data_IF_011290173495
#
_entry.id   IF_011290173495
#
_cell.length_a   1.000
_cell.length_b   1.000
_cell.length_c   1.000
_cell.angle_alpha   90.00
_cell.angle_beta   90.00
_cell.angle_gamma   90.00
#
_symmetry.space_group_name_H-M   'P 1'
#
loop_
_entity.id
_entity.type
_entity.pdbx_description
1 polymer ?
#
# COMPACT_ATOMS: atom_id res chain seq x y z
N UNK A 1 -12.97 -33.90 36.50
CA UNK A 1 -11.38 -32.90 36.39
C UNK A 1 -11.34 -32.64 35.00
N UNK A 2 -11.82 -31.20 34.35
CA UNK A 2 -11.54 -30.86 32.93
C UNK A 2 -10.49 -29.87 33.06
N UNK A 3 -9.07 -30.64 32.33
CA UNK A 3 -7.87 -29.17 32.04
C UNK A 3 -8.03 -28.19 31.25
N UNK A 4 -8.01 -26.96 31.71
CA UNK A 4 -7.99 -26.05 30.71
C UNK A 4 -7.18 -26.08 29.61
N UNK A 5 -7.81 -25.42 28.53
CA UNK A 5 -7.59 -25.70 27.39
C UNK A 5 -6.24 -24.66 26.98
N UNK A 6 -5.10 -24.74 25.72
CA UNK A 6 -4.08 -24.14 25.88
C UNK A 6 -4.40 -22.73 25.48
N UNK A 7 -4.36 -21.53 26.25
CA UNK A 7 -4.53 -20.33 26.18
C UNK A 7 -3.33 -19.15 25.80
N UNK A 8 -3.14 -19.81 24.31
CA UNK A 8 -2.20 -19.02 23.26
C UNK A 8 -1.91 -17.46 23.34
N UNK A 9 -1.29 -16.98 23.93
CA UNK A 9 -1.53 -15.59 24.79
C UNK A 9 -0.78 -14.95 23.54
N UNK A 10 -1.41 -14.77 22.41
CA UNK A 10 -0.45 -14.08 20.94
C UNK A 10 -0.40 -12.65 21.53
N UNK A 11 0.55 -12.05 21.77
CA UNK A 11 0.70 -10.38 22.02
C UNK A 11 0.56 -9.53 20.47
N UNK A 12 0.04 -8.99 20.60
CA UNK A 12 -0.39 -7.75 19.08
C UNK A 12 0.31 -6.50 19.68
N UNK A 13 1.58 -6.46 18.81
CA UNK A 13 1.83 -5.07 18.86
C UNK A 13 1.31 -3.45 18.37
N UNK A 14 1.03 -2.88 19.16
CA UNK A 14 0.11 -2.07 18.73
C UNK A 14 1.10 -0.91 18.43
N UNK A 15 2.02 -0.82 18.35
CA UNK A 15 3.39 -0.05 17.22
C UNK A 15 3.54 -0.27 16.13
N UNK A 16 3.64 1.17 15.60
CA UNK A 16 3.70 1.48 14.03
C UNK A 16 4.46 0.24 13.39
N UNK A 17 3.27 -0.28 12.07
CA UNK A 17 4.23 -1.45 10.78
C UNK A 17 4.27 -1.18 10.11
N UNK A 18 5.56 -1.36 9.06
CA UNK A 18 5.18 -0.98 7.70
C UNK A 18 5.35 -2.11 6.81
N UNK A 19 4.48 -2.09 5.99
CA UNK A 19 4.73 -2.49 5.02
C UNK A 19 5.11 -1.80 3.33
N UNK A 20 6.21 -2.46 2.82
CA UNK A 20 6.82 -2.08 1.62
C UNK A 20 6.31 -2.91 0.35
N UNK A 21 5.85 -2.11 -0.47
CA UNK A 21 6.37 -2.89 -2.07
C UNK A 21 7.65 -1.79 -2.73
N UNK A 22 8.31 -2.67 -3.00
CA UNK A 22 9.59 -1.82 -3.81
C UNK A 22 10.49 -3.76 -4.62
N UNK A 23 11.37 -3.04 -5.44
CA UNK A 23 11.99 -4.31 -6.32
C UNK A 23 11.41 -5.25 -6.89
N UNK A 24 11.39 -6.57 -6.44
CA UNK A 24 10.61 -7.39 -7.04
C UNK A 24 9.00 -7.22 -7.30
N UNK A 25 9.11 -6.98 -5.53
CA UNK A 25 7.54 -6.68 -5.13
C UNK A 25 6.82 -5.26 -5.59
N UNK A 26 7.16 -4.26 -6.24
CA UNK A 26 7.29 -2.91 -7.06
C UNK A 26 5.71 -3.40 -7.62
N UNK A 27 4.96 -2.03 -7.65
CA UNK A 27 3.07 -2.36 -7.87
C UNK A 27 3.18 -1.66 -9.66
N UNK A 28 3.61 -2.54 -10.33
CA UNK A 28 3.27 -2.29 -12.07
C UNK A 28 1.77 -2.17 -12.44
N UNK A 29 2.11 -0.75 -12.83
CA UNK A 29 0.88 0.45 -12.94
C UNK A 29 1.09 0.62 -14.39
N UNK A 30 0.01 1.42 -15.02
CA UNK A 30 -0.21 2.14 -16.53
C UNK A 30 -0.52 3.49 -15.75
N UNK A 31 0.12 4.76 -16.50
CA UNK A 31 -0.52 5.84 -16.92
C UNK A 31 -1.17 6.13 -17.71
N UNK A 32 -1.73 6.91 -17.67
CA UNK A 32 -3.19 7.20 -18.72
C UNK A 32 -3.01 7.66 -20.23
N UNK A 33 -1.88 7.66 -20.42
CA UNK A 33 -0.92 7.90 -21.65
C UNK A 33 -0.49 6.31 -21.91
N UNK A 34 -0.43 5.72 -21.38
CA UNK A 34 0.10 4.22 -21.57
C UNK A 34 1.73 3.83 -21.35
N UNK A 35 1.65 4.80 -20.58
CA UNK A 35 3.20 4.43 -19.75
C UNK A 35 3.17 3.17 -19.24
N UNK A 36 3.88 2.48 -19.36
CA UNK A 36 4.71 1.10 -18.13
C UNK A 36 5.23 2.03 -16.67
N UNK A 37 4.61 1.73 -15.36
CA UNK A 37 6.15 1.74 -14.68
C UNK A 37 5.41 1.20 -13.23
N UNK A 38 6.99 0.61 -12.46
CA UNK A 38 6.61 0.34 -11.62
C UNK A 38 6.37 1.01 -10.07
N UNK A 39 5.66 1.22 -9.16
CA UNK A 39 5.53 2.22 -8.25
C UNK A 39 6.43 1.13 -6.97
N UNK A 40 7.41 1.85 -6.16
CA UNK A 40 7.40 1.31 -4.95
C UNK A 40 6.42 2.78 -4.28
N UNK A 41 6.08 1.75 -2.99
CA UNK A 41 4.53 2.27 -1.97
C UNK A 41 5.27 1.80 -0.65
N UNK A 42 5.37 2.99 -0.21
CA UNK A 42 4.98 2.11 1.46
C UNK A 42 3.97 2.70 2.39
N UNK A 43 3.41 1.84 3.31
CA UNK A 43 2.16 2.15 4.38
C UNK A 43 2.84 2.26 5.53
N UNK A 44 2.60 2.72 6.16
CA UNK A 44 2.39 2.68 7.88
C UNK A 44 0.99 2.62 8.54
N UNK A 45 0.99 1.53 8.92
CA UNK A 45 -0.32 0.96 10.12
C UNK A 45 0.08 0.59 11.38
N UNK A 46 -1.33 0.91 12.24
CA UNK A 46 -1.17 0.16 13.58
C UNK A 46 -2.78 -0.55 13.60
N UNK A 47 -3.30 -1.20 14.41
CA UNK A 47 -4.03 -2.20 15.50
C UNK A 47 -4.88 -1.53 16.37
N UNK A 48 -5.58 -0.68 16.43
CA UNK A 48 -6.26 -0.12 17.61
C UNK A 48 -6.12 -0.99 18.90
N UNK A 49 -5.36 -0.71 19.83
CA UNK A 49 -5.85 -1.20 21.56
C UNK A 49 -7.29 -2.19 21.24
N UNK A 50 -8.31 -1.94 21.33
CA UNK A 50 -9.69 -1.73 21.88
C UNK A 50 -10.13 -3.18 20.72
N UNK A 51 -9.46 -3.57 19.46
CA UNK A 51 -9.92 -3.71 18.08
C UNK A 51 -9.18 -5.58 18.34
N UNK A 52 -8.68 -5.63 19.14
CA UNK A 52 -7.57 -7.45 19.16
C UNK A 52 -8.52 -8.62 18.95
N UNK A 53 -9.42 -8.45 19.75
CA UNK A 53 -10.63 -9.41 20.04
C UNK A 53 -11.33 -9.56 18.65
N UNK A 54 -11.41 -8.50 18.13
CA UNK A 54 -12.24 -8.91 16.67
C UNK A 54 -11.14 -9.11 15.60
N UNK A 55 -10.41 -9.01 15.53
CA UNK A 55 -8.82 -9.27 14.81
C UNK A 55 -8.95 -11.32 14.78
N UNK A 56 -8.68 -11.45 15.76
CA UNK A 56 -9.04 -13.02 15.92
C UNK A 56 -9.92 -13.43 15.81
N UNK A 57 -11.23 -12.55 15.57
CA UNK A 57 -12.52 -13.45 15.28
C UNK A 57 -12.97 -13.63 14.01
N UNK A 58 -12.26 -12.50 13.43
CA UNK A 58 -13.22 -12.17 11.95
C UNK A 58 -11.88 -12.18 11.00
N UNK A 59 -10.94 -12.28 11.19
CA UNK A 59 -9.27 -12.51 10.09
C UNK A 59 -8.37 -13.48 10.93
N UNK A 60 -8.71 -14.33 12.07
CA UNK A 60 -7.58 -15.28 12.47
C UNK A 60 -6.40 -14.90 12.95
N UNK A 61 -6.08 -14.15 12.24
CA UNK A 61 -4.35 -13.27 12.60
C UNK A 61 -4.23 -12.08 12.16
N UNK A 62 -3.66 -11.04 12.32
CA UNK A 62 -2.63 -9.98 12.20
C UNK A 62 -2.64 -10.49 10.64
N UNK A 63 -1.63 -11.11 10.74
CA UNK A 63 -1.08 -11.13 9.49
C UNK A 63 -2.44 -11.26 8.12
N UNK A 64 -3.27 -12.49 8.25
CA UNK A 64 -4.79 -12.57 7.99
C UNK A 64 -5.78 -10.86 7.37
N UNK A 65 -5.37 -9.92 8.88
CA UNK A 65 -6.47 -8.74 8.49
C UNK A 65 -5.21 -7.82 7.30
N UNK A 66 -4.09 -8.08 7.42
CA UNK A 66 -3.23 -7.52 6.51
C UNK A 66 -3.00 -7.93 5.46
N UNK A 67 -2.99 -9.04 5.28
CA UNK A 67 -3.69 -9.90 3.72
C UNK A 67 -4.76 -9.35 3.05
N UNK A 68 -5.90 -9.22 3.88
CA UNK A 68 -6.84 -9.23 3.20
C UNK A 68 -7.96 -7.35 3.10
N UNK A 69 -6.85 -6.69 3.73
CA UNK A 69 -6.93 -5.51 3.87
C UNK A 69 -6.06 -4.55 3.14
N UNK A 70 -4.95 -4.40 3.62
CA UNK A 70 -3.27 -3.20 3.24
C UNK A 70 -3.22 -4.46 1.57
N UNK A 71 -2.86 -5.65 1.96
CA UNK A 71 -2.19 -6.46 0.76
C UNK A 71 -3.43 -6.24 -0.54
N UNK A 72 -4.18 -5.82 -0.65
CA UNK A 72 -5.47 -5.98 -1.44
C UNK A 72 -5.48 -4.26 -1.74
N UNK A 73 -6.02 -4.09 -0.81
CA UNK A 73 -6.68 -2.56 -1.10
C UNK A 73 -5.33 -1.63 -1.86
N UNK A 74 -4.19 -1.79 -0.89
CA UNK A 74 -3.22 -0.81 -1.71
C UNK A 74 -3.11 -0.78 -3.12
N UNK A 75 -2.43 -2.14 -3.51
CA UNK A 75 -2.39 -1.95 -5.26
C UNK A 75 -3.24 -1.64 -6.34
N UNK A 76 -4.51 -1.99 -5.69
CA UNK A 76 -5.84 -1.58 -6.19
C UNK A 76 -5.96 -0.02 -6.29
N UNK A 77 -5.88 0.87 -5.43
CA UNK A 77 -6.29 2.07 -4.85
C UNK A 77 -4.78 2.30 -5.99
N UNK A 78 -3.61 2.12 -5.97
CA UNK A 78 -2.25 2.79 -6.65
C UNK A 78 -2.76 2.76 -8.33
N UNK A 79 -2.82 1.43 -8.67
CA UNK A 79 -3.14 1.30 -9.78
C UNK A 79 -4.24 2.13 -10.54
N UNK A 80 -5.42 2.44 -9.78
CA UNK A 80 -6.53 3.37 -9.96
C UNK A 80 -6.24 4.80 -9.47
N UNK A 81 -5.39 5.26 -9.04
CA UNK A 81 -5.06 6.84 -9.09
C UNK A 81 -3.99 6.98 -9.98
N UNK A 82 -3.06 6.32 -10.05
CA UNK A 82 -2.18 6.65 -11.22
C UNK A 82 -2.45 6.23 -12.51
N UNK A 83 -3.31 5.54 -12.93
CA UNK A 83 -4.21 5.27 -14.28
C UNK A 83 -4.79 6.66 -14.87
N UNK A 84 -5.06 7.59 -13.57
CA UNK A 84 -5.82 9.23 -14.11
C UNK A 84 -4.29 9.92 -14.41
N UNK A 85 -2.86 9.54 -13.40
CA UNK A 85 -2.14 10.27 -14.65
C UNK A 85 -1.43 10.19 -15.88
N UNK A 86 -0.75 10.93 -16.63
CA UNK A 86 0.05 10.91 -17.22
C UNK A 86 1.30 10.97 -17.10
N UNK A 87 2.78 10.16 -17.92
CA UNK A 87 3.50 9.80 -16.88
C UNK A 87 4.41 11.50 -16.37
N UNK A 88 4.26 12.17 -17.08
CA UNK A 88 4.89 13.55 -17.00
C UNK A 88 3.96 14.23 -16.11
N UNK A 89 2.74 13.91 -15.85
CA UNK A 89 1.71 14.54 -14.17
C UNK A 89 2.29 14.18 -13.69
N UNK A 90 2.22 12.67 -13.22
CA UNK A 90 3.23 11.72 -12.24
C UNK A 90 4.16 11.95 -11.48
N UNK A 91 4.99 12.89 -12.31
CA UNK A 91 6.03 13.05 -11.87
C UNK A 91 6.24 14.48 -11.14
N UNK A 92 5.71 15.81 -12.19
CA UNK A 92 5.76 17.15 -12.10
C UNK A 92 5.02 17.41 -11.22
N UNK A 93 3.75 16.73 -10.34
CA UNK A 93 2.71 16.94 -9.46
C UNK A 93 2.57 15.55 -8.33
N UNK A 94 3.94 15.01 -8.35
CA UNK A 94 4.11 13.70 -7.42
C UNK A 94 3.59 13.94 -6.33
N UNK A 95 3.64 15.06 -5.27
CA UNK A 95 3.18 15.13 -4.20
C UNK A 95 1.29 15.32 -3.95
N UNK A 96 0.72 15.35 -5.33
CA UNK A 96 -0.58 15.35 -5.81
C UNK A 96 -0.84 13.70 -5.72
N UNK A 97 -0.26 13.37 -6.28
CA UNK A 97 -0.65 12.03 -6.62
C UNK A 97 -0.16 10.99 -5.85
N UNK A 98 0.81 11.42 -4.22
CA UNK A 98 1.30 11.15 -3.27
C UNK A 98 0.12 10.97 -2.16
N UNK A 99 -0.51 12.46 -2.44
CA UNK A 99 -1.67 12.46 -1.11
C UNK A 99 -3.01 12.05 -1.80
N UNK A 100 -3.67 11.60 -3.51
CA UNK A 100 -4.67 11.40 -3.62
C UNK A 100 -4.16 9.49 -2.89
N UNK A 101 -3.33 9.09 -3.89
CA UNK A 101 -2.88 7.85 -3.23
C UNK A 101 -3.23 7.26 -1.73
N UNK A 102 -2.79 8.12 -0.83
CA UNK A 102 -2.73 8.02 0.61
C UNK A 102 -4.51 8.12 0.52
N UNK A 103 -5.19 9.19 0.49
CA UNK A 103 -6.43 9.18 0.53
C UNK A 103 -7.03 7.76 0.12
N UNK A 104 -6.83 7.60 -1.00
CA UNK A 104 -7.85 5.91 -1.98
C UNK A 104 -7.34 4.85 -0.70
N UNK A 105 -5.93 4.74 -0.29
CA UNK A 105 -5.49 3.75 0.34
C UNK A 105 -6.31 3.88 1.69
N UNK A 106 -6.57 4.94 2.50
CA UNK A 106 -7.58 5.32 3.95
C UNK A 106 -9.03 4.85 3.82
N UNK A 107 -9.57 5.48 2.79
CA UNK A 107 -10.72 5.29 2.32
C UNK A 107 -10.81 3.86 1.96
N UNK A 108 -10.14 3.26 1.52
CA UNK A 108 -10.12 2.03 1.07
C UNK A 108 -9.98 0.77 1.76
N UNK A 109 -9.56 1.11 3.00
CA UNK A 109 -8.89 -0.17 3.84
C UNK A 109 -9.85 0.13 4.96
N UNK A 110 -10.94 -1.37 4.76
CA UNK A 110 -11.83 -1.20 6.16
C UNK A 110 -11.50 -2.11 6.99
N UNK A 111 -11.83 -2.22 8.08
CA UNK A 111 -11.43 -3.60 8.82
C UNK A 111 -10.61 -2.46 10.69
N UNK A 112 -10.67 -3.90 11.29
CA UNK A 112 -9.78 -3.18 12.60
C UNK A 112 -8.08 -3.03 12.57
N UNK A 113 -8.02 -1.87 11.77
CA UNK A 113 -6.74 -1.32 11.31
C UNK A 113 -6.55 -0.15 10.59
N UNK A 114 -6.13 0.63 11.02
CA UNK A 114 -5.21 1.99 10.98
C UNK A 114 -4.38 2.44 10.27
N UNK A 115 -4.43 2.96 9.09
CA UNK A 115 -3.26 3.56 7.74
C UNK A 115 -3.02 4.76 8.65
N UNK A 116 -2.01 4.79 8.69
CA UNK A 116 -1.28 6.49 9.78
C UNK A 116 -0.58 7.07 8.33
N UNK A 117 0.05 6.34 7.39
CA UNK A 117 0.92 7.56 5.80
C UNK A 117 1.10 5.97 5.27
N UNK A 118 0.62 6.91 3.79
CA UNK A 118 0.70 6.02 2.34
C UNK A 118 2.11 6.57 2.05
N UNK A 119 3.21 6.59 0.83
CA UNK A 119 4.31 7.48 0.71
C UNK A 119 5.08 6.21 -0.73
N UNK A 120 4.91 7.05 -1.51
CA UNK A 120 5.69 6.49 -2.67
C UNK A 120 6.81 6.86 -2.78
N UNK A 121 7.64 5.80 -2.52
CA UNK A 121 9.10 5.98 -2.73
C UNK A 121 9.83 6.24 -3.68
N UNK A 122 9.28 5.45 -4.95
CA UNK A 122 10.23 5.78 -6.08
C UNK A 122 8.39 5.63 -7.04
N UNK A 123 9.07 5.82 -8.90
CA UNK A 123 8.42 5.75 -9.76
C UNK A 123 9.78 5.36 -10.59
N UNK A 124 9.79 4.17 -11.21
CA UNK A 124 10.27 3.43 -12.54
C UNK A 124 9.63 3.70 -13.91
N UNK A 125 9.70 4.42 -14.48
CA UNK A 125 9.39 3.82 -15.71
C UNK A 125 10.29 3.00 -16.58
N UNK A 126 9.69 2.53 -18.00
CA UNK A 126 10.31 2.15 -18.68
C UNK A 126 11.65 2.11 -19.39
N UNK A 127 12.34 1.40 -19.69
CA UNK A 127 13.79 1.98 -20.27
C UNK A 127 13.45 3.19 -21.63
N UNK A 128 12.31 2.47 -22.31
CA UNK A 128 12.03 3.16 -23.68
C UNK A 128 11.38 4.15 -23.52
N UNK A 129 10.65 4.85 -22.17
CA UNK A 129 9.91 5.98 -22.19
C UNK A 129 11.30 7.00 -21.68
N UNK A 130 12.18 6.30 -20.55
CA UNK A 130 13.09 7.27 -20.01
C UNK A 130 14.05 7.92 -21.21
N UNK A 131 14.40 6.57 -22.34
CA UNK A 131 15.07 7.43 -23.27
C UNK A 131 14.78 8.11 -24.21
N UNK A 132 13.07 8.30 -24.36
CA UNK A 132 12.31 9.39 -25.42
C UNK A 132 12.80 10.41 -24.15
N UNK A 133 13.04 10.84 -23.01
CA UNK A 133 12.94 11.72 -22.39
C UNK A 133 14.26 12.72 -22.11
N UNK A 134 15.21 11.65 -22.16
CA UNK A 134 16.47 12.02 -22.29
C UNK A 134 17.36 12.49 -23.70
N UNK A 135 16.46 12.11 -24.21
CA UNK A 135 16.92 12.69 -26.61
C UNK A 135 15.78 13.91 -26.14
N UNK A 136 15.20 14.27 -25.70
CA UNK A 136 14.23 15.69 -25.56
C UNK A 136 15.17 16.42 -24.82
N UNK A 137 16.23 16.36 -23.97
CA UNK A 137 17.03 17.20 -22.83
C UNK A 137 18.17 17.45 -23.43
N UNK A 138 18.38 17.05 -24.39
CA UNK A 138 19.71 17.08 -25.54
C UNK A 138 19.67 18.07 -26.85
#
# INVERSE_FOLDING_TARGET
FKTPFFQSVVKITTRQNALTWEGESALPSYSSDQQTANLAVSVIYHIPDGQVENVYQNYGSVDGLVSRTIEQTVPQSVKTVFGKYTAVLAIQKRAELNREIADAVIQGTIGPIVVDSVQIKNIDFSDAYEATIEARMT
#
